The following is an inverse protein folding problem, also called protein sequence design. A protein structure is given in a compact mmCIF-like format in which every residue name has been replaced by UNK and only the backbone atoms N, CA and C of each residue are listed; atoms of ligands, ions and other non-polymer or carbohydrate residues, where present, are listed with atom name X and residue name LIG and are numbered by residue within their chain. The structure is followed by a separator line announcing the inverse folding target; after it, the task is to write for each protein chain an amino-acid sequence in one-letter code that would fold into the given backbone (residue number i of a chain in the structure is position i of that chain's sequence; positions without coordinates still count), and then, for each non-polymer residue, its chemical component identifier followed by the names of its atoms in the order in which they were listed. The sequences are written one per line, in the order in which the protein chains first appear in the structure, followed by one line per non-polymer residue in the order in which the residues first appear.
data_IF_325691692314
#
_entry.id   IF_325691692314
#
_cell.length_a   1.000
_cell.length_b   1.000
_cell.length_c   1.000
_cell.angle_alpha   90.00
_cell.angle_beta   90.00
_cell.angle_gamma   90.00
#
_symmetry.space_group_name_H-M   'P 1'
#
loop_
_entity.id
_entity.type
_entity.pdbx_description
1 polymer ?
#
# COMPACT_ATOMS: atom_id res chain seq x y z
N UNK A 1 14.76 1.04 -11.84
CA UNK A 1 14.17 1.95 -10.65
C UNK A 1 14.64 0.56 -9.96
N UNK A 2 14.49 0.98 -8.82
CA UNK A 2 15.14 0.23 -7.53
C UNK A 2 14.09 0.39 -6.05
N UNK A 3 13.85 -0.93 -5.07
CA UNK A 3 12.38 -0.96 -4.21
C UNK A 3 13.39 -1.30 -2.87
N UNK A 4 13.46 -0.25 -2.21
CA UNK A 4 13.74 -0.24 -0.74
C UNK A 4 12.60 -0.87 0.22
N UNK A 5 12.85 -1.53 1.48
CA UNK A 5 11.82 -2.01 2.27
C UNK A 5 12.19 -1.35 3.68
N UNK A 6 11.46 -0.87 4.41
CA UNK A 6 11.42 -1.08 5.88
C UNK A 6 10.21 -1.25 6.71
N UNK A 7 10.33 -2.04 7.11
CA UNK A 7 9.22 -3.15 8.33
C UNK A 7 9.28 -2.22 9.57
N UNK A 8 8.20 -1.54 9.51
CA UNK A 8 7.90 -0.45 10.56
C UNK A 8 6.33 -0.81 11.24
N UNK A 9 6.69 -0.50 12.69
CA UNK A 9 5.25 0.11 13.57
C UNK A 9 4.93 -1.45 14.10
N UNK A 10 4.38 -1.36 15.21
CA UNK A 10 3.85 -2.87 15.79
C UNK A 10 3.14 -3.89 15.20
N UNK A 11 2.36 -4.11 13.71
CA UNK A 11 2.30 -5.19 13.11
C UNK A 11 3.22 -5.42 12.04
N UNK A 12 4.28 -4.98 12.00
CA UNK A 12 5.66 -5.31 11.42
C UNK A 12 4.93 -4.71 9.46
N UNK A 13 4.45 -3.88 9.32
CA UNK A 13 3.95 -3.78 8.05
C UNK A 13 5.07 -3.06 7.30
N UNK A 14 5.38 -3.84 5.94
CA UNK A 14 5.91 -3.10 5.26
C UNK A 14 5.78 -1.79 4.07
N UNK A 15 6.45 -0.57 4.42
CA UNK A 15 6.66 0.54 4.10
C UNK A 15 7.77 0.56 2.82
N UNK A 16 7.51 0.79 1.70
CA UNK A 16 8.24 0.31 0.00
C UNK A 16 8.69 2.13 0.28
N UNK A 17 10.19 1.97 -0.27
CA UNK A 17 10.13 3.19 -1.31
C UNK A 17 10.96 3.02 -2.49
N UNK A 18 9.49 3.27 -3.20
CA UNK A 18 10.78 3.00 -5.00
C UNK A 18 10.75 4.53 -5.40
N UNK A 19 12.43 4.03 -5.77
CA UNK A 19 13.23 5.29 -6.20
C UNK A 19 13.77 4.78 -7.33
N UNK A 20 13.88 6.39 -8.35
CA UNK A 20 14.56 6.78 -9.27
C UNK A 20 15.10 7.66 -9.76
N UNK A 21 16.65 7.39 -9.74
CA UNK A 21 17.61 8.53 -9.91
C UNK A 21 17.63 9.53 -8.99
N UNK A 22 17.07 10.45 -8.10
CA UNK A 22 17.29 11.07 -7.23
C UNK A 22 15.20 11.78 -6.93
N UNK A 23 14.72 10.95 -7.55
CA UNK A 23 12.99 11.25 -6.54
C UNK A 23 12.75 9.90 -5.95
N UNK A 24 11.92 10.01 -4.92
CA UNK A 24 11.19 8.36 -4.32
C UNK A 24 9.49 9.10 -4.65
N UNK A 25 8.85 7.25 -4.44
CA UNK A 25 7.93 7.34 -3.91
C UNK A 25 7.09 6.30 -2.62
N UNK A 26 6.72 6.91 -1.78
CA UNK A 26 6.25 5.94 -0.42
C UNK A 26 4.97 5.08 -0.97
N UNK A 27 5.27 3.99 -0.16
CA UNK A 27 3.71 3.22 -0.37
C UNK A 27 3.82 2.63 0.88
N UNK A 28 2.78 3.42 1.58
CA UNK A 28 2.19 2.76 2.90
C UNK A 28 3.11 3.13 4.00
N UNK A 29 3.45 4.45 4.09
CA UNK A 29 4.17 5.19 5.16
C UNK A 29 3.51 4.63 6.95
N UNK A 30 3.86 3.30 6.92
CA UNK A 30 2.79 2.86 8.41
C UNK A 30 3.03 3.53 9.70
N UNK A 31 4.24 4.03 9.91
CA UNK A 31 4.69 4.63 11.57
C UNK A 31 5.88 5.51 10.96
N UNK A 32 6.67 5.79 11.95
CA UNK A 32 8.53 5.78 12.02
C UNK A 32 8.38 7.14 11.04
N UNK A 33 7.84 8.06 10.50
CA UNK A 33 7.88 9.19 9.99
C UNK A 33 9.84 9.70 9.40
N UNK A 34 10.42 10.12 11.41
CA UNK A 34 11.48 10.47 11.40
C UNK A 34 12.44 9.25 10.56
N UNK A 35 12.13 7.88 10.93
CA UNK A 35 13.38 6.61 10.22
C UNK A 35 13.22 7.16 8.61
N UNK A 36 11.55 7.35 8.09
CA UNK A 36 11.45 7.38 6.13
C UNK A 36 12.37 8.74 5.89
N UNK A 37 11.77 10.03 6.94
CA UNK A 37 12.56 11.19 6.53
C UNK A 37 14.03 10.91 6.40
N UNK A 38 15.04 10.41 7.53
CA UNK A 38 16.16 10.32 7.50
C UNK A 38 16.80 9.36 6.61
N UNK A 39 15.90 8.32 5.88
CA UNK A 39 16.54 7.90 4.98
C UNK A 39 16.53 8.55 3.48
N UNK A 40 15.42 9.11 3.79
CA UNK A 40 15.40 9.96 2.25
C UNK A 40 16.21 11.07 2.48
N UNK A 41 16.54 12.05 3.08
CA UNK A 41 17.68 12.68 3.12
C UNK A 41 19.25 12.32 3.09
N UNK A 42 19.42 10.87 4.02
CA UNK A 42 20.65 10.16 3.72
C UNK A 42 21.09 9.65 2.48
N UNK A 43 19.85 9.49 1.55
CA UNK A 43 19.96 9.26 -0.18
C UNK A 43 19.52 10.27 -0.84
N UNK A 44 19.65 11.96 -0.33
CA UNK A 44 19.41 12.87 -1.44
C UNK A 44 18.09 12.57 -1.78
N UNK A 45 16.92 11.94 -1.47
CA UNK A 45 15.67 11.68 -2.19
C UNK A 45 14.60 12.57 -2.34
N UNK A 46 14.49 13.05 -3.61
CA UNK A 46 12.99 13.90 -3.01
C UNK A 46 11.59 13.43 -3.36
N UNK A 47 10.93 13.39 -2.14
CA UNK A 47 9.80 12.70 -2.40
C UNK A 47 8.56 12.82 -3.43
N UNK A 48 8.03 12.19 -4.25
CA UNK A 48 7.11 12.65 -4.89
C UNK A 48 5.99 12.24 -5.22
N UNK A 49 5.34 11.46 -4.41
CA UNK A 49 4.01 11.34 -3.85
C UNK A 49 3.86 10.15 -2.62
N UNK A 50 3.14 10.02 -1.79
CA UNK A 50 2.50 8.81 -1.20
C UNK A 50 1.34 8.15 -1.72
N UNK A 51 1.63 6.71 -1.69
CA UNK A 51 0.32 5.78 -2.06
C UNK A 51 -0.22 5.21 -1.07
N UNK A 52 -1.24 4.89 -0.69
CA UNK A 52 -1.96 3.94 0.05
C UNK A 52 -2.34 3.05 -0.64
N UNK A 53 -2.38 1.56 -0.27
CA UNK A 53 -2.69 0.50 -0.77
C UNK A 53 -4.41 0.14 -0.14
N UNK A 54 -4.18 0.78 1.02
CA UNK A 54 -5.98 1.10 1.56
C UNK A 54 -5.24 1.53 2.88
N UNK A 55 -6.65 1.82 3.81
CA UNK A 55 -6.64 3.00 4.92
C UNK A 55 -6.41 2.49 6.05
N UNK A 56 -5.93 1.09 6.32
CA UNK A 56 -6.27 0.69 7.78
C UNK A 56 -5.08 1.75 8.69
N UNK A 57 -4.94 1.46 10.08
CA UNK A 57 -4.04 2.13 10.67
C UNK A 57 -2.70 2.27 10.35
N UNK A 58 -2.58 1.07 10.43
CA UNK A 58 -1.13 0.56 10.31
C UNK A 58 -0.27 0.70 8.68
N UNK A 59 -1.39 1.02 8.22
CA UNK A 59 -0.75 1.54 6.41
C UNK A 59 -0.54 2.97 6.41
N UNK A 60 -0.80 4.16 7.49
CA UNK A 60 -1.16 5.14 7.35
C UNK A 60 -0.59 5.92 8.03
N UNK A 61 0.12 5.61 9.15
CA UNK A 61 0.22 6.11 10.16
C UNK A 61 1.55 7.31 10.21
N UNK A 62 1.98 7.39 9.60
CA UNK A 62 3.39 8.49 9.08
C UNK A 62 3.00 9.76 8.45
N UNK A 63 1.92 9.08 7.11
CA UNK A 63 1.10 10.26 6.32
C UNK A 63 1.75 11.60 6.42
N UNK A 64 0.72 11.75 7.95
CA UNK A 64 0.64 13.71 7.90
C UNK A 64 2.09 13.83 8.35
N UNK A 65 3.02 13.34 8.83
CA UNK A 65 4.07 14.06 9.33
C UNK A 65 5.14 13.84 8.25
N UNK A 66 4.81 13.14 7.31
CA UNK A 66 5.76 12.68 5.75
C UNK A 66 5.31 14.49 5.24
N UNK A 67 3.83 14.45 4.52
CA UNK A 67 3.52 15.99 4.27
C UNK A 67 3.67 16.93 4.80
N UNK A 68 3.65 16.78 5.75
CA UNK A 68 3.86 17.96 6.36
C UNK A 68 5.74 18.32 6.47
N UNK A 69 6.14 17.66 6.18
CA UNK A 69 7.41 17.99 6.31
C UNK A 69 7.87 17.77 4.74
N UNK A 70 7.34 17.35 3.47
CA UNK A 70 7.79 17.41 2.09
C UNK A 70 6.86 18.55 1.48
N UNK A 71 5.33 18.21 1.67
CA UNK A 71 4.85 19.01 0.83
C UNK A 71 4.36 17.86 -0.31
N UNK A 72 4.82 16.31 -0.32
CA UNK A 72 4.60 15.04 -1.03
C UNK A 72 2.93 15.03 -1.19
N UNK A 73 2.21 14.85 -2.61
CA UNK A 73 0.83 14.50 -2.78
C UNK A 73 0.61 13.56 -1.73
N UNK A 74 -0.45 12.88 -1.34
CA UNK A 74 -0.92 12.00 -1.33
C UNK A 74 -2.19 11.69 -2.29
N UNK A 75 -2.14 10.04 -2.55
CA UNK A 75 -2.40 9.43 -3.09
C UNK A 75 -3.43 8.49 -2.80
N UNK A 76 -4.65 7.99 -2.25
CA UNK A 76 -5.54 7.09 -1.58
C UNK A 76 -6.65 6.59 -2.57
N UNK A 77 -7.15 5.27 -2.41
CA UNK A 77 -7.67 4.68 -3.46
C UNK A 77 -9.20 5.58 -3.13
N UNK A 78 -10.19 5.53 -3.89
CA UNK A 78 -11.49 6.45 -3.80
C UNK A 78 -12.46 5.97 -2.51
N UNK A 79 -12.50 4.60 -2.90
CA UNK A 79 -13.94 3.87 -1.64
C UNK A 79 -13.05 3.47 -0.65
N UNK A 80 -11.42 3.47 -0.04
CA UNK A 80 -10.82 3.28 0.69
C UNK A 80 -10.88 4.71 1.63
N UNK A 81 -11.02 6.07 1.24
CA UNK A 81 -10.55 7.02 1.49
C UNK A 81 -11.35 8.08 2.46
N UNK A 82 -12.87 7.25 3.00
CA UNK A 82 -13.48 7.59 3.99
C UNK A 82 -12.38 7.23 5.67
N UNK A 83 -12.11 5.51 5.47
CA UNK A 83 -11.13 5.54 6.29
C UNK A 83 -10.18 6.15 7.02
N UNK A 84 -9.47 7.16 6.44
CA UNK A 84 -8.60 8.15 6.67
C UNK A 84 -9.28 8.76 7.77
N UNK A 85 -10.35 8.95 8.14
CA UNK A 85 -10.86 9.65 9.33
C UNK A 85 -11.65 8.46 10.30
N UNK A 86 -12.03 7.69 9.95
CA UNK A 86 -13.25 6.97 10.45
C UNK A 86 -12.66 5.73 10.84
N UNK A 87 -12.59 5.80 12.83
CA UNK A 87 -11.85 4.97 13.33
C UNK A 87 -11.94 3.46 13.44
N UNK A 88 -13.87 3.40 12.84
CA UNK A 88 -13.82 1.81 12.61
C UNK A 88 -13.44 1.13 11.23
N UNK A 89 -13.68 1.83 10.45
CA UNK A 89 -13.00 1.51 8.28
C UNK A 89 -11.45 1.52 8.97
N UNK A 90 -10.87 2.28 9.62
CA UNK A 90 -9.50 2.08 9.63
C UNK A 90 -8.66 0.99 10.78
N UNK A 91 -9.68 -0.06 11.55
CA UNK A 91 -9.55 -0.59 12.54
C UNK A 91 -8.92 0.34 13.76
N UNK A 92 -8.28 1.36 13.65
CA UNK A 92 -7.76 1.90 15.01
C UNK A 92 -8.70 1.61 16.27
N UNK A 93 -9.77 1.93 16.24
CA UNK A 93 -10.86 1.72 17.11
C UNK A 93 -10.60 0.42 17.95
N UNK A 94 -10.40 -0.60 16.90
CA UNK A 94 -10.41 -1.73 17.38
C UNK A 94 -9.40 -2.69 18.08
N UNK A 95 -7.88 -2.39 17.50
CA UNK A 95 -6.46 -2.73 17.69
C UNK A 95 -5.97 -2.07 18.04
N UNK A 96 -6.15 -0.26 18.62
CA UNK A 96 -5.41 0.43 19.49
C UNK A 96 -5.62 1.11 20.62
N UNK A 97 -4.83 1.29 21.66
CA UNK A 97 -5.31 2.25 22.81
C UNK A 97 -5.71 3.34 22.52
N UNK A 98 -5.76 4.00 21.11
CA UNK A 98 -5.85 5.59 20.92
C UNK A 98 -5.93 5.72 19.12
N UNK A 99 -7.61 5.99 19.17
CA UNK A 99 -8.15 6.34 17.40
C UNK A 99 -7.01 6.67 16.67
N UNK A 100 -6.50 6.85 15.19
CA UNK A 100 -5.52 7.07 14.70
C UNK A 100 -6.48 7.93 13.75
N UNK A 101 -5.97 9.35 12.49
CA UNK A 101 -6.72 9.38 11.77
C UNK A 101 -5.60 10.06 10.70
N UNK A 102 -5.47 10.31 9.67
CA UNK A 102 -5.15 11.05 8.61
C UNK A 102 -5.66 12.38 8.46
N UNK A 103 -5.41 13.31 8.78
CA UNK A 103 -6.04 15.05 8.37
C UNK A 103 -5.67 14.85 7.18
N UNK A 104 -4.63 14.68 6.24
CA UNK A 104 -3.95 15.27 4.84
C UNK A 104 -4.67 14.67 4.18
N UNK A 105 -5.93 15.95 3.49
CA UNK A 105 -6.60 15.90 2.18
C UNK A 105 -5.82 14.95 1.18
N UNK A 106 -6.29 13.84 0.66
CA UNK A 106 -5.85 13.21 -0.62
C UNK A 106 -5.73 14.16 -1.90
N UNK A 107 -4.34 14.39 -2.76
CA UNK A 107 -4.30 14.97 -3.37
C UNK A 107 -5.16 14.67 -5.04
N UNK A 108 -5.20 13.31 -4.64
CA UNK A 108 -5.41 12.52 -5.73
C UNK A 108 -6.22 11.20 -5.29
N UNK A 109 -7.77 11.16 -5.62
CA UNK A 109 -8.14 9.78 -5.41
C UNK A 109 -8.68 8.78 -6.62
N UNK A 110 -7.80 8.06 -6.33
CA UNK A 110 -7.54 6.98 -7.53
C UNK A 110 -8.75 5.95 -7.30
N UNK A 111 -8.67 5.29 -8.65
CA UNK A 111 -9.66 4.32 -9.41
C UNK A 111 -9.28 3.35 -10.32
N UNK A 112 -9.83 2.06 -10.69
CA UNK A 112 -9.60 1.38 -11.23
C UNK A 112 -8.91 2.01 -12.81
N UNK A 113 -7.74 1.58 -13.22
CA UNK A 113 -6.78 2.02 -14.40
C UNK A 113 -6.07 2.98 -14.16
N UNK A 114 -6.03 3.92 -13.22
CA UNK A 114 -5.39 4.91 -12.89
C UNK A 114 -4.28 4.57 -12.94
N UNK A 115 -3.21 5.43 -13.23
CA UNK A 115 -1.97 5.39 -13.23
C UNK A 115 -1.39 6.60 -12.55
N UNK A 116 0.14 6.09 -12.08
CA UNK A 116 0.66 7.32 -11.39
C UNK A 116 2.39 7.43 -11.96
N UNK A 117 2.48 8.46 -13.02
CA UNK A 117 4.00 8.36 -13.39
C UNK A 117 4.82 8.61 -12.47
N UNK A 118 5.84 7.92 -12.74
CA UNK A 118 7.05 7.72 -11.66
C UNK A 118 8.34 7.43 -12.46
N UNK A 119 9.11 8.60 -12.71
CA UNK A 119 10.58 7.86 -13.25
C UNK A 119 10.18 7.84 -15.12
N UNK A 120 10.37 6.80 -15.36
CA UNK A 120 10.17 6.52 -16.45
C UNK A 120 9.11 5.09 -16.49
N UNK A 121 8.10 5.10 -16.17
CA UNK A 121 7.41 4.03 -15.70
C UNK A 121 6.03 4.77 -15.26
N UNK A 122 4.87 4.25 -15.25
CA UNK A 122 3.58 4.36 -14.82
C UNK A 122 3.08 2.92 -13.93
N UNK A 123 2.96 3.41 -12.86
CA UNK A 123 2.04 2.17 -11.37
C UNK A 123 0.40 2.10 -12.09
N UNK A 124 0.28 1.37 -12.44
CA UNK A 124 -1.25 0.91 -13.08
C UNK A 124 -1.75 0.24 -11.50
N UNK A 125 -2.97 1.31 -11.11
CA UNK A 125 -4.19 0.90 -10.51
C UNK A 125 -4.49 -0.35 -10.53
N UNK A 126 -4.99 -1.03 -9.49
CA UNK A 126 -5.83 -2.00 -10.29
C UNK A 126 -6.34 -2.30 -8.90
N UNK A 127 -8.02 -2.18 -8.49
CA UNK A 127 -8.37 -2.59 -7.57
C UNK A 127 -8.92 -3.97 -7.15
N UNK A 128 -7.97 -4.19 -5.73
CA UNK A 128 -8.55 -5.63 -5.27
C UNK A 128 -9.40 -5.36 -4.16
N UNK A 129 -10.71 -5.82 -3.98
CA UNK A 129 -11.63 -5.48 -2.94
C UNK A 129 -11.34 -6.57 -2.17
N UNK A 130 -11.65 -6.72 -0.75
CA UNK A 130 -11.92 -7.95 -0.13
C UNK A 130 -11.05 -7.78 0.99
N UNK A 131 -10.19 -7.37 1.38
CA UNK A 131 -9.63 -7.26 2.86
C UNK A 131 -10.35 -5.88 3.07
N UNK A 132 -10.24 -5.03 2.76
CA UNK A 132 -11.25 -3.54 2.67
C UNK A 132 -12.31 -3.63 1.28
N UNK A 133 -13.13 -2.74 1.26
CA UNK A 133 -14.11 -2.33 0.10
C UNK A 133 -13.02 -1.78 -0.79
N UNK A 134 -12.08 -0.96 -0.79
CA UNK A 134 -11.42 0.18 -1.41
C UNK A 134 -9.63 -0.23 -1.64
N UNK A 135 -9.16 -1.67 -1.12
CA UNK A 135 -7.99 -2.07 -1.70
C UNK A 135 -7.44 -2.00 -2.77
N UNK A 136 -6.22 -1.33 -3.22
CA UNK A 136 -5.74 -1.77 -4.45
C UNK A 136 -4.64 -2.34 -4.26
N UNK A 137 -4.25 -2.56 -5.95
CA UNK A 137 -3.06 -2.94 -6.34
C UNK A 137 -2.18 -1.85 -6.88
N UNK A 138 -0.77 -2.01 -7.15
CA UNK A 138 0.06 -0.79 -7.57
C UNK A 138 0.67 -1.59 -8.42
N UNK A 139 0.80 -1.78 -9.84
CA UNK A 139 1.32 -2.95 -10.88
C UNK A 139 2.18 -1.88 -11.38
N UNK A 140 3.96 -2.41 -11.69
CA UNK A 140 5.16 -1.95 -12.37
C UNK A 140 5.12 -2.93 -13.40
N UNK A 141 5.93 -2.34 -14.29
CA UNK A 141 7.11 -3.53 -15.35
C UNK A 141 6.77 -5.24 -14.88
N UNK A 142 7.56 -4.78 -13.66
CA UNK A 142 8.30 -6.27 -13.50
C UNK A 142 7.75 -6.81 -11.71
N UNK A 143 7.36 -5.74 -10.80
CA UNK A 143 6.72 -5.93 -9.51
C UNK A 143 5.21 -5.29 -9.44
N UNK A 144 4.87 -5.67 -8.18
CA UNK A 144 3.10 -5.52 -7.58
C UNK A 144 2.93 -5.01 -5.93
N UNK A 145 3.00 -4.70 -5.82
CA UNK A 145 2.40 -3.92 -4.33
C UNK A 145 1.15 -4.24 -4.23
N UNK A 146 0.88 -5.27 -3.17
CA UNK A 146 -0.07 -6.01 -3.30
C UNK A 146 -0.94 -5.55 -1.42
N UNK A 147 -0.26 -4.71 -1.33
CA UNK A 147 -1.17 -4.36 -0.07
C UNK A 147 -1.51 -5.76 0.68
N UNK A 148 -2.40 -5.51 1.30
CA UNK A 148 -3.37 -6.54 1.92
C UNK A 148 -4.58 -7.57 1.14
N UNK A 149 -3.60 -7.74 -0.07
CA UNK A 149 -4.55 -8.72 -0.38
C UNK A 149 -4.10 -9.98 -0.89
N UNK A 150 -2.55 -10.23 -1.29
CA UNK A 150 -1.68 -11.02 -1.76
C UNK A 150 -0.69 -11.14 -0.82
N UNK A 151 -0.16 -12.09 0.02
CA UNK A 151 0.70 -12.43 1.03
C UNK A 151 1.86 -13.62 0.36
N UNK A 152 3.20 -13.40 0.88
CA UNK A 152 3.52 -15.02 0.62
C UNK A 152 2.86 -16.34 1.39
N UNK A 153 2.37 -16.88 0.34
CA UNK A 153 1.52 -17.91 0.99
C UNK A 153 -0.03 -18.22 1.42
N UNK A 154 -0.55 -16.87 1.04
CA UNK A 154 -1.57 -16.34 2.00
C UNK A 154 -2.12 -15.06 1.21
N UNK A 155 -3.14 -14.27 2.13
CA UNK A 155 -4.08 -13.33 1.64
C UNK A 155 -4.61 -12.47 2.92
N UNK A 156 -4.79 -11.10 2.81
CA UNK A 156 -5.47 -10.37 3.64
C UNK A 156 -6.86 -10.91 4.15
N UNK A 157 -6.81 -10.45 5.53
CA UNK A 157 -8.00 -11.17 6.14
C UNK A 157 -9.32 -10.52 5.91
N UNK A 158 -10.83 -11.25 5.60
CA UNK A 158 -11.83 -10.64 5.39
C UNK A 158 -12.74 -10.73 6.48
N UNK A 159 -12.58 -10.88 7.98
CA UNK A 159 -13.60 -11.07 8.72
C UNK A 159 -13.59 -9.91 9.86
N UNK A 160 -12.95 -8.47 9.14
CA UNK A 160 -12.85 -6.92 9.49
C UNK A 160 -14.12 -6.11 8.80
N UNK A 161 -14.35 -5.10 9.44
CA UNK A 161 -15.60 -4.06 8.92
C UNK A 161 -14.73 -3.88 7.77
N UNK A 162 -15.35 -3.92 6.69
CA UNK A 162 -15.48 -3.73 4.72
C UNK A 162 -14.76 -5.12 4.39
N UNK A 163 -14.47 -6.45 4.88
CA UNK A 163 -13.82 -7.51 4.55
C UNK A 163 -14.86 -8.07 3.28
N UNK A 164 -14.56 -8.71 2.65
CA UNK A 164 -15.69 -9.64 2.14
C UNK A 164 -14.71 -10.69 1.73
N UNK A 165 -14.98 -12.08 1.72
CA UNK A 165 -14.17 -12.95 1.08
C UNK A 165 -14.51 -13.41 -0.18
N UNK A 166 -15.39 -13.35 -0.44
CA UNK A 166 -15.99 -13.52 -1.99
C UNK A 166 -15.18 -12.75 -2.89
N UNK A 167 -14.86 -11.55 -2.25
CA UNK A 167 -14.50 -10.55 -3.35
C UNK A 167 -13.07 -10.42 -3.56
N UNK A 168 -12.37 -10.87 -2.20
CA UNK A 168 -10.66 -10.76 -2.09
C UNK A 168 -10.80 -12.33 -2.90
N UNK A 169 -11.51 -13.26 -2.93
CA UNK A 169 -11.15 -14.91 -4.02
C UNK A 169 -11.08 -13.79 -5.22
N UNK A 170 -12.45 -13.04 -5.67
CA UNK A 170 -12.41 -12.55 -6.98
C UNK A 170 -10.63 -11.85 -7.46
N UNK A 171 -10.52 -11.10 -6.62
CA UNK A 171 -9.51 -10.26 -6.74
C UNK A 171 -7.94 -11.00 -6.78
N UNK A 172 -7.98 -12.09 -6.00
CA UNK A 172 -6.84 -13.01 -5.78
C UNK A 172 -7.19 -13.72 -7.45
N UNK A 173 -8.26 -14.39 -7.91
CA UNK A 173 -8.01 -14.78 -9.25
C UNK A 173 -7.40 -14.12 -10.57
N UNK A 174 -7.70 -12.75 -10.29
CA UNK A 174 -7.59 -11.57 -11.48
C UNK A 174 -6.13 -11.40 -11.36
N UNK A 175 -5.44 -11.19 -9.65
CA UNK A 175 -4.36 -10.82 -10.02
C UNK A 175 -3.39 -12.26 -10.33
N UNK A 176 -3.47 -13.65 -9.85
CA UNK A 176 -3.29 -14.47 -10.51
C UNK A 176 -3.17 -15.16 -12.15
N UNK A 177 -3.91 -14.55 -13.04
CA UNK A 177 -3.45 -14.26 -14.43
C UNK A 177 -2.90 -13.09 -14.93
N UNK A 178 -2.60 -12.34 -14.17
CA UNK A 178 -1.18 -11.59 -14.75
C UNK A 178 0.26 -11.80 -15.08
N UNK A 179 1.06 -11.65 -15.59
CA UNK A 179 2.34 -11.37 -16.09
C UNK A 179 3.05 -12.02 -14.88
N UNK A 180 4.08 -12.91 -14.82
CA UNK A 180 4.99 -13.07 -13.66
C UNK A 180 5.44 -11.53 -12.86
N UNK A 181 5.47 -11.44 -11.91
CA UNK A 181 5.90 -10.32 -11.49
C UNK A 181 6.39 -10.69 -9.65
N UNK A 182 7.38 -9.66 -9.00
CA UNK A 182 7.69 -9.88 -7.58
C UNK A 182 6.68 -8.79 -6.79
N UNK A 183 5.65 -9.75 -6.42
CA UNK A 183 5.09 -9.43 -5.30
C UNK A 183 5.47 -8.41 -3.97
N UNK A 184 5.23 -7.68 -3.58
CA UNK A 184 5.52 -6.79 -2.20
C UNK A 184 4.63 -6.66 -1.44
N UNK A 185 4.14 -7.37 -0.55
CA UNK A 185 2.59 -7.50 0.44
C UNK A 185 2.85 -6.42 1.37
N UNK A 186 1.91 -6.09 2.07
CA UNK A 186 1.67 -5.32 3.66
C UNK A 186 2.27 -6.03 4.18
N UNK A 187 2.70 -7.26 4.66
CA UNK A 187 3.19 -7.85 5.72
C UNK A 187 3.66 -8.90 5.34
N UNK A 188 5.08 -9.49 5.88
CA UNK A 188 5.78 -10.83 5.37
C UNK A 188 7.04 -10.46 4.73
N UNK A 189 7.45 -11.40 3.74
CA UNK A 189 8.57 -11.30 2.43
C UNK A 189 7.58 -11.05 1.48
N UNK A 190 8.10 -10.68 0.68
CA UNK A 190 8.29 -10.88 -1.17
C UNK A 190 7.96 -12.00 -1.25
N UNK A 191 7.33 -12.28 -2.43
CA UNK A 191 6.87 -13.36 -3.47
C UNK A 191 6.34 -13.08 -4.77
N UNK A 192 6.50 -14.01 -5.50
CA UNK A 192 6.00 -14.07 -6.95
C UNK A 192 4.79 -14.51 -7.52
N UNK A 193 4.51 -13.94 -8.73
CA UNK A 193 2.93 -14.59 -8.80
C UNK A 193 3.02 -15.65 -9.08
N UNK A 194 4.35 -16.41 -9.88
CA UNK A 194 4.17 -17.82 -10.11
C UNK A 194 4.14 -18.43 -8.93
N UNK A 195 4.66 -18.45 -7.76
CA UNK A 195 5.00 -19.25 -6.48
C UNK A 195 3.94 -18.94 -6.12
N UNK A 196 2.73 -18.12 -6.42
CA UNK A 196 1.17 -17.81 -5.39
C UNK A 196 0.27 -18.77 -6.52
N UNK A 197 0.48 -19.24 -7.59
CA UNK A 197 -0.22 -19.79 -8.35
C UNK A 197 0.13 -21.02 -8.32
N UNK A 198 1.44 -21.41 -7.93
CA UNK A 198 1.64 -22.53 -7.57
C UNK A 198 0.90 -23.14 -6.33
N UNK A 199 1.14 -22.40 -5.13
CA UNK A 199 0.52 -22.49 -3.62
C UNK A 199 -0.77 -22.68 -3.96
N UNK A 200 -1.49 -21.76 -4.69
CA UNK A 200 -2.81 -22.00 -4.88
C UNK A 200 -3.53 -23.02 -5.60
N UNK A 201 -2.77 -23.27 -6.37
CA UNK A 201 -3.15 -24.95 -7.79
C UNK A 201 -3.88 -24.17 -8.80
N UNK A 202 -3.15 -22.83 -8.78
CA UNK A 202 -4.15 -22.24 -9.87
C UNK A 202 -3.53 -22.69 -11.78
#
# INVERSE_FOLDING_TARGET
MNIETLVLGPLQTNCYILNFEKEALLVDPAADAELIMKKLHEKEWSLKGILLTHTHFDHMGAVDAIVKATGAPLYCPYKDAPGLRDWGKNLSLHFTRHTMQVDTVPAVLLHEWDTVPFGNERLRVLEAPGHTVGSVCYEGEDFLFSGDTLFYHGYGRTDIPGGSEEQLSQSLSRLLTLENRTVYPGHGQPTSLEDERIFFGF
#
